data_IF_613310877813
#
_entry.id   IF_613310877813
#
_cell.length_a   1.000
_cell.length_b   1.000
_cell.length_c   1.000
_cell.angle_alpha   90.00
_cell.angle_beta   90.00
_cell.angle_gamma   90.00
#
_symmetry.space_group_name_H-M   'P 1'
#
loop_
_entity.id
_entity.type
_entity.pdbx_description
1 polymer ?
#
# COMPACT_ATOMS: atom_id res chain seq x y z
N UNK A 1 -34.14 -25.21 -55.34
CA UNK A 1 -33.76 -24.28 -54.95
C UNK A 1 -33.50 -23.96 -53.25
N UNK A 2 -33.87 -24.43 -52.34
CA UNK A 2 -34.03 -24.17 -51.27
C UNK A 2 -33.16 -24.03 -49.81
N UNK A 3 -32.56 -25.63 -50.52
CA UNK A 3 -31.08 -25.47 -49.58
C UNK A 3 -30.12 -25.10 -49.50
N UNK A 4 -29.62 -24.32 -50.84
CA UNK A 4 -28.48 -23.30 -50.73
C UNK A 4 -28.84 -21.78 -49.68
N UNK A 5 -30.22 -21.57 -49.57
CA UNK A 5 -30.31 -19.98 -48.74
C UNK A 5 -30.64 -20.23 -47.42
N UNK A 6 -31.16 -21.86 -47.07
CA UNK A 6 -30.94 -21.80 -45.52
C UNK A 6 -29.30 -22.32 -44.95
N UNK A 7 -28.47 -22.56 -45.60
CA UNK A 7 -27.27 -22.60 -45.25
C UNK A 7 -26.28 -21.18 -45.63
N UNK A 8 -27.03 -20.04 -46.50
CA UNK A 8 -26.23 -18.93 -45.69
C UNK A 8 -26.61 -17.99 -44.56
N UNK A 9 -27.95 -18.82 -44.70
CA UNK A 9 -28.46 -18.00 -43.09
C UNK A 9 -27.93 -18.57 -42.16
N UNK A 10 -27.81 -19.68 -41.80
CA UNK A 10 -27.32 -20.41 -41.14
C UNK A 10 -26.03 -20.23 -40.64
N UNK A 11 -24.75 -20.05 -41.49
CA UNK A 11 -23.24 -19.62 -41.58
C UNK A 11 -23.25 -17.38 -41.13
N UNK A 12 -24.32 -16.92 -41.67
CA UNK A 12 -24.47 -15.67 -41.67
C UNK A 12 -24.19 -15.34 -39.76
N UNK A 13 -25.78 -15.66 -39.19
CA UNK A 13 -26.15 -16.46 -38.26
C UNK A 13 -24.93 -16.66 -37.36
N UNK A 14 -24.25 -17.70 -37.58
CA UNK A 14 -23.03 -18.23 -36.66
C UNK A 14 -22.09 -17.17 -36.76
N UNK A 15 -21.86 -16.55 -37.79
CA UNK A 15 -20.95 -15.56 -37.97
C UNK A 15 -21.22 -14.72 -37.31
N UNK A 16 -22.17 -13.20 -37.21
CA UNK A 16 -22.81 -12.28 -36.62
C UNK A 16 -22.86 -12.74 -34.74
N UNK A 17 -23.23 -14.54 -34.26
CA UNK A 17 -22.85 -14.74 -33.03
C UNK A 17 -22.05 -14.88 -32.42
N UNK A 18 -20.74 -15.31 -33.36
CA UNK A 18 -19.20 -14.96 -33.32
C UNK A 18 -18.75 -13.59 -32.78
N UNK A 19 -18.77 -12.76 -33.36
CA UNK A 19 -18.81 -11.24 -33.46
C UNK A 19 -19.09 -10.66 -32.50
N UNK A 20 -20.20 -10.79 -32.25
CA UNK A 20 -21.10 -10.55 -31.07
C UNK A 20 -20.46 -10.99 -29.41
N UNK A 21 -20.12 -12.13 -29.43
CA UNK A 21 -19.43 -13.01 -28.51
C UNK A 21 -17.92 -12.27 -28.19
N UNK A 22 -17.17 -12.45 -29.22
CA UNK A 22 -16.00 -11.40 -29.26
C UNK A 22 -15.98 -10.17 -28.63
N UNK A 23 -17.08 -9.21 -28.87
CA UNK A 23 -17.32 -7.60 -28.78
C UNK A 23 -17.15 -7.93 -27.22
N UNK A 24 -18.88 -8.64 -26.49
CA UNK A 24 -18.56 -8.82 -25.26
C UNK A 24 -17.43 -9.31 -24.61
N UNK A 25 -16.70 -10.56 -25.14
CA UNK A 25 -15.71 -10.81 -24.06
C UNK A 25 -14.75 -9.83 -24.26
N UNK A 26 -14.09 -8.81 -25.13
CA UNK A 26 -13.42 -8.10 -25.06
C UNK A 26 -13.91 -6.56 -24.03
N UNK A 27 -15.04 -6.48 -23.97
CA UNK A 27 -15.69 -5.47 -23.00
C UNK A 27 -15.43 -5.78 -21.48
N UNK A 28 -15.77 -7.48 -21.21
CA UNK A 28 -15.88 -8.23 -19.91
C UNK A 28 -14.07 -7.71 -19.69
N UNK A 29 -13.62 -8.02 -20.68
CA UNK A 29 -11.73 -8.00 -20.19
C UNK A 29 -11.49 -6.84 -20.05
N UNK A 30 -11.70 -5.83 -20.59
CA UNK A 30 -11.32 -4.12 -20.55
C UNK A 30 -11.77 -3.82 -19.34
N UNK A 31 -13.06 -4.23 -18.47
CA UNK A 31 -13.69 -4.13 -17.51
C UNK A 31 -12.85 -4.64 -16.47
N UNK A 32 -12.31 -5.88 -16.38
CA UNK A 32 -11.33 -6.57 -15.37
C UNK A 32 -10.34 -6.09 -15.31
N UNK A 33 -9.83 -5.41 -16.56
CA UNK A 33 -8.47 -5.10 -16.35
C UNK A 33 -8.66 -3.32 -15.54
N UNK A 34 -9.39 -3.05 -15.77
CA UNK A 34 -9.56 -1.32 -14.99
C UNK A 34 -10.41 -1.81 -13.76
N UNK A 35 -10.78 -2.86 -13.17
CA UNK A 35 -11.59 -3.24 -11.66
C UNK A 35 -10.04 -3.79 -11.03
N UNK A 36 -8.82 -4.33 -11.44
CA UNK A 36 -7.66 -4.87 -11.35
C UNK A 36 -6.67 -3.37 -10.85
N UNK A 37 -6.72 -2.54 -11.64
CA UNK A 37 -5.92 -1.51 -11.52
C UNK A 37 -6.45 -0.75 -10.38
N UNK A 38 -8.11 -0.67 -10.38
CA UNK A 38 -8.86 0.35 -9.30
C UNK A 38 -8.38 -0.25 -8.30
N UNK A 39 -8.39 -1.90 -7.76
CA UNK A 39 -8.48 -2.10 -6.73
C UNK A 39 -6.66 -2.03 -6.13
N UNK A 40 -5.60 -1.96 -7.49
CA UNK A 40 -4.50 -2.09 -7.30
C UNK A 40 -4.00 -1.03 -6.37
N UNK A 41 -4.59 0.84 -7.04
CA UNK A 41 -4.49 1.94 -6.44
C UNK A 41 -5.20 1.85 -4.84
N UNK A 42 -6.76 1.09 -5.05
CA UNK A 42 -7.06 1.39 -3.42
C UNK A 42 -6.19 0.78 -2.62
N UNK A 43 -5.41 -0.83 -2.81
CA UNK A 43 -4.39 -0.97 -2.24
C UNK A 43 -3.21 -0.05 -1.76
N UNK A 44 -3.03 0.45 -2.35
CA UNK A 44 -1.82 1.33 -2.14
C UNK A 44 -2.01 2.41 -1.06
N UNK A 45 -3.55 3.14 -1.51
CA UNK A 45 -3.47 3.91 -0.71
C UNK A 45 -4.14 3.32 0.82
N UNK A 46 -4.62 1.48 0.60
CA UNK A 46 -4.45 1.12 2.33
C UNK A 46 -3.24 1.18 2.73
N UNK A 47 -2.16 0.37 1.86
CA UNK A 47 -0.56 0.36 2.53
C UNK A 47 -0.41 1.70 3.23
N UNK A 48 0.00 3.15 2.81
CA UNK A 48 0.01 4.16 3.09
C UNK A 48 -0.31 4.43 4.16
N UNK A 49 -1.77 4.35 4.26
CA UNK A 49 -2.46 5.02 5.51
C UNK A 49 -2.24 3.65 6.76
N UNK A 50 -2.25 2.63 6.65
CA UNK A 50 -1.17 1.69 7.24
C UNK A 50 0.23 2.34 8.46
N UNK A 51 1.13 2.33 7.16
CA UNK A 51 2.53 3.05 7.68
C UNK A 51 2.18 4.55 8.10
N UNK A 52 1.38 5.14 7.46
CA UNK A 52 0.99 6.92 8.03
C UNK A 52 0.64 6.72 9.37
N UNK A 53 -0.22 6.40 9.72
CA UNK A 53 -0.85 5.73 11.35
C UNK A 53 0.32 5.35 12.48
N UNK A 54 1.40 4.50 11.35
CA UNK A 54 2.15 3.70 12.75
C UNK A 54 3.62 5.47 12.61
N UNK A 55 3.60 5.69 11.74
CA UNK A 55 4.60 6.82 11.27
C UNK A 55 3.91 7.85 12.81
N UNK A 56 2.74 8.61 12.86
CA UNK A 56 2.15 9.30 13.61
C UNK A 56 2.49 9.14 14.86
N UNK A 57 2.46 7.63 15.41
CA UNK A 57 2.98 7.24 16.72
C UNK A 57 4.56 7.23 17.29
N UNK A 58 5.70 7.14 16.05
CA UNK A 58 6.86 7.28 15.83
C UNK A 58 7.45 9.03 16.04
N UNK A 59 6.18 9.83 15.46
CA UNK A 59 6.92 11.50 15.35
C UNK A 59 6.55 12.20 16.68
N UNK A 60 5.51 11.54 17.47
CA UNK A 60 5.05 12.23 18.94
C UNK A 60 6.82 11.72 19.80
N UNK A 61 7.49 11.30 19.59
CA UNK A 61 8.89 11.26 20.22
C UNK A 61 9.94 11.87 19.15
N UNK A 62 10.05 12.76 19.27
CA UNK A 62 11.06 13.73 17.72
C UNK A 62 12.27 13.25 18.18
N UNK A 63 12.98 12.68 19.49
CA UNK A 63 14.39 12.55 19.60
C UNK A 63 14.50 11.20 19.54
N UNK A 64 15.65 10.69 18.76
CA UNK A 64 16.05 9.40 18.48
C UNK A 64 16.17 8.22 19.80
N UNK A 65 16.80 9.18 20.88
CA UNK A 65 17.12 8.36 22.37
C UNK A 65 15.53 8.49 22.82
N UNK A 66 14.87 9.36 22.84
CA UNK A 66 13.33 9.00 23.49
C UNK A 66 12.78 7.89 22.84
N UNK A 67 12.88 7.86 21.61
CA UNK A 67 12.09 6.94 20.58
C UNK A 67 12.73 5.76 20.74
N UNK A 68 13.66 5.74 21.44
CA UNK A 68 14.38 4.54 21.32
C UNK A 68 14.02 3.53 23.16
N UNK A 69 13.56 4.65 24.10
CA UNK A 69 13.00 4.09 25.56
C UNK A 69 12.20 4.56 25.40
N UNK A 70 11.43 5.81 25.60
CA UNK A 70 10.31 6.26 25.99
C UNK A 70 9.18 5.71 25.23
N UNK A 71 9.74 5.38 24.17
CA UNK A 71 8.00 4.94 22.99
C UNK A 71 8.07 3.77 23.89
N UNK A 72 6.49 3.16 23.98
CA UNK A 72 6.42 1.96 24.74
C UNK A 72 5.97 1.19 23.32
N UNK A 73 6.48 0.01 23.53
CA UNK A 73 5.67 -1.18 22.80
C UNK A 73 4.39 -1.27 22.60
N UNK A 74 4.02 -1.30 21.27
CA UNK A 74 2.77 -1.02 20.78
C UNK A 74 2.33 -1.92 19.64
N UNK A 75 1.19 -2.59 20.06
CA UNK A 75 0.84 -3.54 19.01
C UNK A 75 -0.27 -2.90 17.55
N UNK A 76 0.25 -2.91 16.50
CA UNK A 76 -0.64 -2.41 15.65
C UNK A 76 -1.55 -3.47 15.04
N UNK A 77 -2.44 -3.08 14.49
CA UNK A 77 -3.48 -4.44 13.75
C UNK A 77 -3.11 -4.97 12.83
N UNK A 78 -2.85 -6.08 12.62
CA UNK A 78 -2.15 -6.74 11.62
C UNK A 78 -3.09 -6.47 10.07
N UNK A 79 -2.24 -6.17 9.21
CA UNK A 79 -2.64 -5.60 7.91
C UNK A 79 -2.29 -7.12 6.89
N UNK A 80 -2.17 -8.42 6.95
CA UNK A 80 -1.56 -9.52 6.70
C UNK A 80 -2.38 -9.21 4.82
N UNK A 81 -3.85 -9.07 5.07
CA UNK A 81 -4.40 -8.80 3.78
C UNK A 81 -4.54 -7.37 3.05
N UNK A 82 -3.42 -6.86 3.41
CA UNK A 82 -3.50 -6.09 2.68
C UNK A 82 -1.81 -5.95 1.45
N UNK A 83 -2.38 -6.64 0.56
CA UNK A 83 -1.65 -7.03 -0.88
C UNK A 83 -1.69 -6.76 -2.01
N UNK A 84 -1.47 -6.47 -2.66
CA UNK A 84 -1.60 -6.41 -4.15
C UNK A 84 -1.53 -7.70 -4.69
N UNK A 85 -3.12 -8.06 -5.59
CA UNK A 85 -3.49 -9.04 -6.26
C UNK A 85 -2.65 -9.02 -7.89
N UNK A 86 -1.55 -9.27 -7.71
CA UNK A 86 -0.21 -9.01 -9.03
C UNK A 86 -0.68 -10.12 -9.82
N UNK A 87 -1.41 -11.15 -9.82
CA UNK A 87 -2.30 -11.97 -10.86
C UNK A 87 -3.30 -11.39 -11.66
N UNK A 88 -3.96 -10.70 -11.21
CA UNK A 88 -5.17 -9.74 -11.56
C UNK A 88 -4.34 -8.58 -12.69
N UNK A 89 -3.53 -8.05 -12.60
CA UNK A 89 -2.16 -7.40 -13.03
C UNK A 89 -1.10 -8.14 -14.28
N UNK A 90 -1.56 -9.12 -14.56
CA UNK A 90 -0.67 -10.25 -15.27
C UNK A 90 -0.59 -9.12 -16.69
N UNK A 91 -1.85 -8.39 -17.57
CA UNK A 91 -2.34 -8.13 -18.24
C UNK A 91 -1.42 -7.19 -18.56
N UNK A 92 -0.73 -6.26 -17.49
CA UNK A 92 0.21 -5.34 -17.79
C UNK A 92 1.81 -5.49 -18.68
N UNK A 93 1.64 -7.13 -18.73
CA UNK A 93 3.08 -7.60 -19.24
C UNK A 93 3.24 -7.87 -20.83
N UNK A 94 1.33 -8.17 -21.37
CA UNK A 94 0.86 -7.78 -22.10
C UNK A 94 1.22 -6.70 -23.19
N UNK A 95 1.10 -5.85 -22.65
CA UNK A 95 1.05 -3.94 -23.34
C UNK A 95 2.64 -3.46 -23.16
N UNK A 96 3.67 -4.26 -23.06
CA UNK A 96 5.11 -3.52 -22.68
C UNK A 96 5.62 -2.89 -21.41
N UNK A 97 4.67 -3.02 -20.46
CA UNK A 97 4.36 -2.34 -19.40
C UNK A 97 5.04 -3.09 -17.80
N UNK A 98 6.37 -3.95 -18.44
CA UNK A 98 6.70 -5.02 -17.50
C UNK A 98 7.27 -4.89 -16.39
N UNK A 99 8.26 -3.73 -16.22
CA UNK A 99 8.67 -2.79 -15.58
C UNK A 99 7.95 -2.27 -14.55
N UNK A 100 6.29 -2.08 -14.68
CA UNK A 100 5.24 -1.81 -13.38
C UNK A 100 5.30 -2.83 -12.65
N UNK A 101 4.88 -3.95 -12.75
CA UNK A 101 4.46 -5.17 -12.34
C UNK A 101 6.09 -5.41 -11.09
N UNK A 102 6.47 -5.25 -11.49
CA UNK A 102 8.43 -5.97 -10.87
C UNK A 102 8.73 -4.37 -9.80
N UNK A 103 8.27 -3.30 -10.27
CA UNK A 103 8.08 -2.14 -9.53
C UNK A 103 7.01 -2.22 -8.31
N UNK A 104 5.95 -2.65 -8.20
CA UNK A 104 5.04 -2.86 -7.66
C UNK A 104 5.17 -4.00 -6.52
N UNK A 105 5.81 -5.14 -7.00
CA UNK A 105 6.29 -6.02 -6.24
C UNK A 105 7.05 -5.90 -5.38
N UNK A 106 8.20 -4.83 -5.64
CA UNK A 106 9.54 -4.29 -4.54
C UNK A 106 8.63 -3.24 -4.11
N UNK A 107 7.45 -2.81 -4.23
CA UNK A 107 6.89 -1.80 -2.77
C UNK A 107 5.74 -2.76 -1.82
N UNK A 108 5.92 -3.81 -2.62
CA UNK A 108 4.68 -5.01 -1.62
C UNK A 108 5.63 -5.16 -0.50
N UNK A 109 7.06 -5.72 -0.98
CA UNK A 109 7.86 -6.05 -0.25
C UNK A 109 8.37 -5.07 0.74
N UNK A 110 8.65 -3.25 0.40
CA UNK A 110 9.24 -2.46 1.09
C UNK A 110 8.11 -2.06 2.17
N UNK A 111 6.67 -1.93 1.89
CA UNK A 111 5.73 -2.24 2.98
C UNK A 111 5.46 -2.91 3.93
N UNK A 112 5.95 -4.48 3.81
CA UNK A 112 6.18 -5.64 4.69
C UNK A 112 7.26 -5.49 5.53
N UNK A 113 8.59 -5.03 4.78
CA UNK A 113 9.62 -4.77 5.91
C UNK A 113 9.09 -3.59 6.43
N UNK A 114 8.49 -2.75 6.30
CA UNK A 114 8.71 -1.58 7.23
C UNK A 114 7.54 -2.41 8.68
N UNK A 115 6.60 -3.48 8.21
CA UNK A 115 5.81 -3.42 9.55
C UNK A 115 6.72 -4.37 9.86
N UNK A 116 7.37 -5.35 9.40
CA UNK A 116 7.99 -5.87 10.38
C UNK A 116 9.41 -5.53 11.35
N UNK A 117 10.00 -4.48 10.58
CA UNK A 117 11.03 -3.59 11.52
C UNK A 117 10.13 -3.00 12.46
N UNK A 118 8.89 -2.93 12.32
CA UNK A 118 8.18 -2.06 13.61
C UNK A 118 7.87 -3.11 14.62
N UNK A 119 7.31 -4.62 14.39
CA UNK A 119 7.50 -5.63 14.86
C UNK A 119 8.97 -6.21 15.65
N UNK A 120 10.18 -6.26 14.94
CA UNK A 120 11.23 -6.58 15.38
C UNK A 120 11.00 -5.34 16.46
N UNK A 121 11.51 -4.00 16.78
CA UNK A 121 11.40 -3.11 17.52
C UNK A 121 10.46 -3.37 19.02
N UNK A 122 8.98 -3.68 18.67
CA UNK A 122 8.18 -3.59 19.91
C UNK A 122 8.65 -5.34 20.90
N UNK A 123 9.07 -6.35 19.96
CA UNK A 123 9.57 -6.89 20.48
C UNK A 123 10.70 -7.04 21.32
N UNK A 124 11.40 -6.50 20.77
CA UNK A 124 12.92 -6.18 21.29
C UNK A 124 12.42 -5.16 22.57
N UNK A 125 11.66 -4.17 22.39
CA UNK A 125 11.30 -3.10 24.18
C UNK A 125 10.78 -4.01 24.68
N UNK A 126 9.39 -4.91 24.17
CA UNK A 126 8.55 -5.42 25.59
C UNK A 126 9.37 -6.55 26.27
N UNK A 127 10.48 -7.48 25.19
CA UNK A 127 11.20 -8.52 26.07
C UNK A 127 12.63 -8.50 26.67
N UNK A 128 13.42 -7.13 25.93
CA UNK A 128 14.44 -6.65 26.69
C UNK A 128 14.99 -5.78 27.01
N UNK A 129 14.27 -4.60 26.72
CA UNK A 129 14.25 -3.21 27.10
C UNK A 129 13.59 -2.94 27.91
N UNK A 130 12.50 -2.94 28.11
CA UNK A 130 11.56 -2.76 29.59
C UNK A 130 11.68 -3.64 30.65
N UNK A 131 12.12 -5.05 30.29
CA UNK A 131 13.04 -5.93 31.45
C UNK A 131 14.18 -5.04 32.19
N UNK A 132 15.07 -4.39 31.51
CA UNK A 132 16.38 -3.33 32.13
C UNK A 132 16.12 -2.60 32.75
N UNK A 133 14.96 -1.45 31.93
CA UNK A 133 14.82 -0.60 32.47
C UNK A 133 14.18 -0.31 34.05
N UNK A 134 12.94 -1.43 33.88
CA UNK A 134 12.74 -2.43 35.19
C UNK A 134 13.16 -2.28 36.22
N UNK A 135 14.75 -3.21 36.34
CA UNK A 135 15.35 -3.64 36.94
C UNK A 135 16.27 -2.49 37.37
N UNK A 136 16.83 -1.87 36.66
CA UNK A 136 17.29 -0.13 37.06
C UNK A 136 16.62 0.49 38.05
N UNK A 137 15.36 0.62 37.75
CA UNK A 137 14.68 1.87 38.20
C UNK A 137 14.71 2.70 37.54
N UNK A 138 14.75 2.88 36.25
CA UNK A 138 14.96 4.16 35.13
C UNK A 138 13.67 4.94 34.91
N UNK A 139 12.37 3.79 35.13
CA UNK A 139 10.78 4.76 35.14
C UNK A 139 10.92 6.16 35.99
N UNK A 140 10.73 7.20 35.12
CA UNK A 140 10.37 8.51 35.38
C UNK A 140 11.54 8.90 35.52
N UNK A 141 12.89 8.55 35.47
CA UNK A 141 14.20 9.38 36.11
C UNK A 141 14.24 10.12 34.54
N UNK A 142 14.79 11.35 34.35
CA UNK A 142 15.28 11.76 33.84
C UNK A 142 17.01 11.87 33.69
N UNK A 143 17.36 10.68 32.81
CA UNK A 143 18.65 10.41 32.18
C UNK A 143 19.41 11.49 31.03
N UNK A 144 20.45 11.75 30.92
CA UNK A 144 21.16 11.95 29.75
C UNK A 144 21.29 10.61 28.97
N UNK A 145 21.42 10.30 28.04
CA UNK A 145 21.96 9.65 26.92
C UNK A 145 23.30 8.61 27.39
N UNK A 146 24.26 9.03 27.78
CA UNK A 146 25.64 8.82 28.73
C UNK A 146 25.12 8.02 29.32
N UNK A 147 24.44 8.47 30.39
CA UNK A 147 23.77 7.65 31.69
C UNK A 147 22.91 6.56 31.08
N UNK A 148 22.26 6.57 29.87
CA UNK A 148 21.28 5.50 30.04
C UNK A 148 22.30 4.37 29.50
N UNK A 149 23.33 5.02 28.52
CA UNK A 149 24.25 3.81 27.78
C UNK A 149 25.20 2.86 29.23
N UNK A 150 25.68 3.98 30.15
CA UNK A 150 26.13 3.24 31.37
C UNK A 150 25.58 2.25 32.54
N UNK A 151 23.99 2.70 32.25
CA UNK A 151 23.60 1.55 32.93
C UNK A 151 22.46 0.47 32.40
N UNK A 152 22.29 0.59 31.07
CA UNK A 152 21.52 -0.42 30.46
C UNK A 152 22.82 -1.34 29.87
N UNK A 153 24.26 -0.43 29.65
CA UNK A 153 25.20 -1.41 28.71
C UNK A 153 24.94 -0.99 27.69
N UNK A 154 26.41 -0.86 26.68
CA UNK A 154 26.66 -0.66 25.66
C UNK A 154 25.68 -1.72 24.18
N UNK A 155 25.58 -2.10 24.96
CA UNK A 155 25.11 -3.57 23.57
C UNK A 155 23.55 -3.40 23.29
N UNK A 156 22.91 -3.16 24.62
CA UNK A 156 21.61 -3.05 24.98
C UNK A 156 20.43 -1.37 24.34
N UNK A 157 21.85 -0.90 24.58
CA UNK A 157 21.38 0.62 24.61
C UNK A 157 21.58 1.10 22.54
N UNK A 158 22.44 0.34 22.32
CA UNK A 158 22.81 0.53 20.84
C UNK A 158 21.72 -0.51 20.10
N UNK A 159 21.44 -1.65 20.38
CA UNK A 159 20.96 -2.38 19.72
C UNK A 159 19.00 -1.78 19.66
N UNK A 160 18.52 -0.59 20.54
CA UNK A 160 17.36 0.18 20.74
C UNK A 160 17.28 0.90 20.40
N UNK A 161 18.82 2.23 19.89
CA UNK A 161 18.76 3.00 18.98
C UNK A 161 18.73 2.64 17.53
N UNK A 162 19.09 1.35 17.09
CA UNK A 162 19.33 1.10 15.78
C UNK A 162 17.76 0.25 15.19
N UNK A 163 17.25 -0.31 16.09
CA UNK A 163 16.31 -0.92 15.21
C UNK A 163 14.83 0.20 15.70
N UNK A 164 15.13 1.16 16.32
CA UNK A 164 14.42 2.68 16.23
C UNK A 164 14.80 3.65 14.83
N UNK A 165 15.94 3.47 14.38
CA UNK A 165 16.33 4.16 12.87
C UNK A 165 16.56 3.46 12.04
N UNK A 166 16.24 2.12 12.20
CA UNK A 166 15.82 1.22 10.75
C UNK A 166 14.18 1.30 11.07
N UNK A 167 13.42 1.29 11.84
CA UNK A 167 12.29 1.33 11.71
C UNK A 167 11.68 2.94 11.19
N UNK A 168 11.99 3.78 11.65
CA UNK A 168 11.79 5.19 11.28
C UNK A 168 12.10 5.20 9.85
N UNK A 169 13.25 5.11 9.19
CA UNK A 169 13.61 5.03 8.24
C UNK A 169 12.92 4.17 7.09
N UNK A 170 12.27 2.98 7.27
CA UNK A 170 11.72 2.01 6.39
C UNK A 170 10.14 2.97 6.30
N UNK A 171 10.07 3.45 8.05
CA UNK A 171 8.30 3.95 7.49
C UNK A 171 8.66 5.14 6.13
N UNK A 172 9.25 6.32 6.60
CA UNK A 172 9.13 6.87 5.88
C UNK A 172 9.66 7.19 4.00
N UNK A 173 10.91 6.40 4.49
CA UNK A 173 10.68 5.67 3.25
C UNK A 173 10.00 4.90 2.12
N UNK A 174 9.43 3.99 2.45
CA UNK A 174 7.98 3.32 2.23
C UNK A 174 7.10 4.25 1.50
N UNK A 175 6.38 5.44 2.91
CA UNK A 175 5.41 5.80 2.49
C UNK A 175 5.60 7.12 1.35
N UNK A 176 6.80 7.80 1.30
CA UNK A 176 7.60 8.34 0.09
C UNK A 176 7.47 6.85 -1.42
N UNK A 177 7.76 6.35 -1.18
CA UNK A 177 7.85 5.54 -2.57
C UNK A 177 6.26 4.68 -2.93
N UNK A 178 5.22 4.62 -1.68
CA UNK A 178 3.87 4.43 -1.95
C UNK A 178 3.68 5.11 -2.35
N UNK A 179 3.56 6.30 -2.31
CA UNK A 179 2.60 7.92 -2.75
C UNK A 179 3.31 7.89 -4.51
N UNK A 180 4.90 7.75 -4.68
CA UNK A 180 5.36 7.52 -6.31
C UNK A 180 4.92 6.76 -6.91
N UNK A 181 4.87 5.11 -6.59
CA UNK A 181 4.10 4.26 -7.00
C UNK A 181 2.93 4.48 -7.31
N UNK A 182 2.10 5.03 -6.15
CA UNK A 182 0.59 5.06 -6.58
C UNK A 182 0.52 6.47 -7.59
N UNK A 183 1.20 7.00 -7.76
CA UNK A 183 0.97 8.47 -8.89
C UNK A 183 1.72 7.62 -10.09
N UNK A 184 2.30 6.83 -10.11
CA UNK A 184 2.68 6.18 -11.64
C UNK A 184 1.75 5.05 -12.09
N UNK A 185 0.92 4.69 -11.36
CA UNK A 185 0.35 3.23 -11.42
C UNK A 185 -1.44 4.52 -11.74
N UNK A 186 -1.52 5.15 -11.12
CA UNK A 186 -2.71 5.81 -11.85
C UNK A 186 -2.45 6.25 -13.07
N UNK A 187 -1.11 6.77 -13.43
CA UNK A 187 -0.86 7.58 -14.60
C UNK A 187 -0.72 6.38 -15.83
N UNK A 188 -0.61 5.36 -15.38
CA UNK A 188 -1.35 3.98 -16.35
C UNK A 188 -2.36 3.79 -16.38
N UNK A 189 -3.53 3.81 -15.17
CA UNK A 189 -4.97 3.59 -15.91
C UNK A 189 -5.46 4.58 -16.32
N UNK A 190 -5.02 5.81 -16.29
CA UNK A 190 -5.50 7.14 -17.11
C UNK A 190 -4.95 6.76 -18.68
N UNK A 191 -3.71 5.85 -18.90
CA UNK A 191 -3.53 6.18 -19.96
C UNK A 191 -4.06 4.81 -21.10
N UNK A 192 -4.50 3.56 -20.19
CA UNK A 192 -4.98 2.46 -20.80
C UNK A 192 -6.31 2.59 -20.70
N UNK A 193 -6.89 3.77 -19.67
CA UNK A 193 -8.44 3.38 -19.58
C UNK A 193 -9.10 5.07 -19.24
N UNK A 194 -9.08 6.04 -20.96
CA UNK A 194 -9.18 7.35 -20.67
C UNK A 194 -10.78 7.24 -20.27
N UNK A 195 -10.82 8.06 -19.09
CA UNK A 195 -12.11 8.20 -19.65
C UNK A 195 -13.23 9.04 -20.36
N UNK A 196 -14.08 8.44 -20.76
CA UNK A 196 -14.72 9.18 -21.73
C UNK A 196 -15.67 10.83 -21.83
N UNK A 197 -15.43 11.27 -20.18
CA UNK A 197 -15.64 12.68 -19.77
C UNK A 197 -14.90 13.00 -18.48
N UNK A 198 -13.58 13.66 -17.90
CA UNK A 198 -13.20 13.45 -16.97
C UNK A 198 -12.52 15.23 -16.84
N UNK A 199 -13.19 16.33 -15.94
CA UNK A 199 -13.13 16.75 -14.74
C UNK A 199 -11.38 16.98 -14.39
N UNK A 200 -10.49 17.51 -14.42
CA UNK A 200 -9.71 17.27 -13.73
C UNK A 200 -10.06 17.25 -12.06
N UNK A 201 -9.50 16.25 -11.35
CA UNK A 201 -9.43 16.48 -9.83
C UNK A 201 -7.80 16.91 -9.59
N UNK A 202 -7.67 17.32 -8.30
CA UNK A 202 -6.97 18.06 -7.90
C UNK A 202 -6.31 17.23 -7.37
N UNK A 203 -4.85 17.06 -7.52
CA UNK A 203 -4.05 16.38 -6.89
C UNK A 203 -3.26 16.64 -5.10
N UNK A 204 -4.01 16.76 -4.36
CA UNK A 204 -3.32 16.56 -2.79
C UNK A 204 -4.23 15.39 -2.27
N UNK A 205 -3.84 14.56 -1.17
CA UNK A 205 -4.32 13.34 -1.24
C UNK A 205 -4.82 14.27 0.32
N UNK A 206 -5.12 15.20 0.68
CA UNK A 206 -5.75 16.00 1.98
C UNK A 206 -7.02 16.04 2.01
N UNK A 207 -8.14 14.98 1.61
CA UNK A 207 -9.36 14.74 1.65
C UNK A 207 -9.94 13.41 1.72
N UNK A 208 -9.35 12.33 2.20
CA UNK A 208 -10.02 10.92 2.34
C UNK A 208 -10.63 11.01 3.43
N UNK A 209 -11.71 12.01 3.80
CA UNK A 209 -12.76 12.21 5.01
C UNK A 209 -13.78 12.92 4.25
N UNK A 210 -14.13 12.88 2.92
CA UNK A 210 -15.02 12.72 2.43
C UNK A 210 -15.98 11.93 1.60
N UNK A 211 -16.45 10.51 2.19
CA UNK A 211 -17.45 10.33 1.51
C UNK A 211 -18.45 11.07 1.24
N UNK A 212 -18.65 11.57 -0.03
CA UNK A 212 -19.65 12.49 -0.66
C UNK A 212 -19.82 11.95 -2.10
N UNK A 213 -19.67 10.65 -2.65
CA UNK A 213 -20.02 10.53 -3.86
C UNK A 213 -22.21 10.12 -3.50
N UNK A 214 -22.93 11.02 -3.00
CA UNK A 214 -23.97 10.13 -3.78
C UNK A 214 -24.81 11.30 -3.42
N UNK A 215 -25.47 11.44 -3.99
CA UNK A 215 -26.94 12.43 -4.17
C UNK A 215 -26.24 13.69 -5.04
N UNK A 216 -26.24 13.63 -6.39
CA UNK A 216 -26.57 15.14 -7.55
C UNK A 216 -26.80 14.23 -8.86
N UNK A 217 -28.06 13.23 -8.67
CA UNK A 217 -28.47 13.16 -9.95
C UNK A 217 -30.45 13.70 -9.44
N UNK A 218 -31.03 14.33 -10.35
CA UNK A 218 -32.14 14.92 -9.83
C UNK A 218 -31.58 16.01 -9.14
N UNK A 219 -31.74 17.43 -10.10
CA UNK A 219 -32.62 18.76 -9.89
C UNK A 219 -32.25 19.38 -10.98
N UNK A 220 -32.82 19.62 -12.01
CA UNK A 220 -33.15 20.07 -13.00
C UNK A 220 -33.38 19.84 -14.95
#
# INVERSE_FOLDING_TARGET
MAFFSAGIGAFAGSYFAFLFRKHEEEQINLKKRKSALDACLFTLARQYNALYQIKETYDAFPEIVERAISMPAIKFPEYKDVRIDFDSLNFLSDIEKIAHPLNLTTEQERFEAALRSVEIRAKFHAEKLQPAIEQHNINGRELSGDELEIVLGELLFNTAINYVQYTYRHLYDSLISIDEIHQKTWKIAKSLFPEKNSCPQNHKWTNLTRMDCSIRQNDN
#
